data_IF_128365148185
#
_entry.id   IF_128365148185
#
_cell.length_a   1.000
_cell.length_b   1.000
_cell.length_c   1.000
_cell.angle_alpha   90.00
_cell.angle_beta   90.00
_cell.angle_gamma   90.00
#
_symmetry.space_group_name_H-M   'P 1'
#
loop_
_entity.id
_entity.type
_entity.pdbx_description
1 polymer ?
#
# COMPACT_ATOMS: atom_id res chain seq x y z
N UNK A 1 -29.07 59.39 29.84
CA UNK A 1 -29.68 57.92 30.22
C UNK A 1 -29.50 56.98 29.44
N UNK A 2 -29.09 55.95 30.35
CA UNK A 2 -29.33 54.29 30.05
C UNK A 2 -28.44 53.44 28.91
N UNK A 3 -27.67 52.90 29.77
CA UNK A 3 -26.68 51.86 28.73
C UNK A 3 -27.49 50.80 28.45
N UNK A 4 -26.77 50.25 27.68
CA UNK A 4 -27.15 48.64 27.04
C UNK A 4 -25.84 47.58 26.83
N UNK A 5 -25.91 46.98 27.99
CA UNK A 5 -24.68 46.05 28.06
C UNK A 5 -24.94 44.86 26.91
N UNK A 6 -24.36 44.81 26.26
CA UNK A 6 -24.41 43.41 25.01
C UNK A 6 -22.87 42.32 25.87
N UNK A 7 -23.32 41.71 26.24
CA UNK A 7 -22.37 40.74 26.11
C UNK A 7 -22.24 39.76 25.34
N UNK A 8 -20.57 39.77 25.04
CA UNK A 8 -19.98 38.93 23.92
C UNK A 8 -19.79 37.43 24.48
N UNK A 9 -20.94 36.63 24.05
CA UNK A 9 -20.23 35.09 24.04
C UNK A 9 -18.94 35.02 23.15
N UNK A 10 -17.97 34.07 24.06
CA UNK A 10 -16.77 33.92 23.42
C UNK A 10 -17.39 32.43 22.57
N UNK A 11 -17.14 32.11 21.41
CA UNK A 11 -16.66 31.06 20.19
C UNK A 11 -16.12 29.64 21.52
N UNK A 12 -17.20 28.68 21.18
CA UNK A 12 -16.53 27.85 22.55
C UNK A 12 -15.85 26.80 21.90
N UNK A 13 -14.34 26.55 21.85
CA UNK A 13 -13.69 25.61 20.94
C UNK A 13 -14.39 24.54 21.20
N UNK A 14 -14.12 23.86 20.43
CA UNK A 14 -14.77 21.80 20.06
C UNK A 14 -13.89 21.66 21.15
N UNK A 15 -14.87 20.72 21.86
CA UNK A 15 -13.49 19.60 23.10
C UNK A 15 -13.54 18.25 22.00
N UNK A 16 -12.17 17.66 21.95
CA UNK A 16 -11.55 17.21 21.19
C UNK A 16 -12.58 16.12 21.28
N UNK A 17 -13.39 15.05 20.34
CA UNK A 17 -13.78 13.84 20.59
C UNK A 17 -12.61 13.05 21.09
N UNK A 18 -12.68 12.48 22.14
CA UNK A 18 -11.96 11.38 22.33
C UNK A 18 -11.87 10.39 21.57
N UNK A 19 -10.33 10.19 21.21
CA UNK A 19 -9.93 8.94 19.83
C UNK A 19 -10.08 7.67 20.91
N UNK A 20 -11.25 7.26 19.83
CA UNK A 20 -11.89 5.32 20.56
C UNK A 20 -10.69 4.18 20.57
N UNK A 21 -10.51 4.21 21.90
CA UNK A 21 -9.49 3.20 22.24
C UNK A 21 -9.29 1.90 21.13
N UNK A 22 -8.25 1.83 20.54
CA UNK A 22 -8.68 0.55 19.96
C UNK A 22 -7.62 -0.87 20.86
N UNK A 23 -8.31 -1.40 20.88
CA UNK A 23 -8.14 -2.74 21.50
C UNK A 23 -7.61 -4.49 20.83
N UNK A 24 -5.94 -4.54 20.82
CA UNK A 24 -5.43 -5.40 19.91
C UNK A 24 -5.66 -6.17 20.65
N UNK A 25 -5.60 -7.85 20.02
CA UNK A 25 -5.84 -8.89 21.01
C UNK A 25 -4.58 -9.44 21.48
N UNK A 26 -5.13 -10.32 22.71
CA UNK A 26 -4.37 -10.42 24.38
C UNK A 26 -3.06 -11.04 23.22
N UNK A 27 -1.88 -11.15 23.07
CA UNK A 27 -1.05 -11.55 22.77
C UNK A 27 -0.11 -11.12 21.12
N UNK A 28 0.42 -10.25 21.24
CA UNK A 28 1.18 -9.87 19.81
C UNK A 28 0.96 -8.99 18.49
N UNK A 29 1.64 -9.26 17.71
CA UNK A 29 1.49 -8.82 16.56
C UNK A 29 0.34 -10.03 15.98
N UNK A 30 -1.05 -9.74 15.31
CA UNK A 30 -1.76 -9.98 14.68
C UNK A 30 -1.51 -11.05 13.13
N UNK A 31 -0.51 -10.26 12.77
CA UNK A 31 0.00 -10.71 11.40
C UNK A 31 1.56 -11.02 11.02
N UNK A 32 1.73 -11.89 10.29
CA UNK A 32 3.22 -11.91 10.10
C UNK A 32 3.83 -11.31 9.08
N UNK A 33 3.20 -10.35 8.39
CA UNK A 33 3.86 -9.67 7.13
C UNK A 33 3.28 -8.04 7.60
N UNK A 34 3.16 -8.05 8.70
CA UNK A 34 2.56 -6.10 9.21
C UNK A 34 3.07 -4.93 9.13
N UNK A 35 3.14 -4.41 8.05
CA UNK A 35 3.80 -3.16 7.60
C UNK A 35 3.43 -2.24 7.09
N UNK A 36 4.74 -1.04 6.92
CA UNK A 36 4.09 0.21 6.00
C UNK A 36 4.98 0.07 4.61
N UNK A 37 4.22 1.06 3.82
CA UNK A 37 5.44 1.44 2.30
C UNK A 37 5.83 2.85 2.48
N UNK A 38 7.23 3.12 2.60
CA UNK A 38 7.85 3.71 2.29
C UNK A 38 8.61 4.20 1.08
N UNK A 39 7.55 5.30 0.80
CA UNK A 39 7.71 6.05 -0.72
C UNK A 39 8.73 7.15 -0.95
N UNK A 40 9.02 7.38 -1.99
CA UNK A 40 9.87 8.47 -2.82
C UNK A 40 9.54 8.57 -3.79
N UNK A 41 9.57 9.63 -4.15
CA UNK A 41 8.92 10.51 -5.36
C UNK A 41 10.48 11.34 -6.31
N UNK A 42 11.41 11.09 -5.49
CA UNK A 42 12.71 11.98 -6.38
C UNK A 42 14.06 10.89 -6.33
N UNK A 43 14.79 10.91 -6.99
CA UNK A 43 15.52 9.96 -7.23
C UNK A 43 16.57 9.57 -6.40
N UNK A 44 16.97 10.68 -5.95
CA UNK A 44 17.94 10.83 -4.41
C UNK A 44 17.52 11.02 -2.86
N UNK A 45 15.71 11.03 -3.17
CA UNK A 45 14.85 11.11 -1.42
C UNK A 45 15.31 10.17 -0.64
N UNK A 46 15.66 8.97 -0.68
CA UNK A 46 16.15 7.93 0.54
C UNK A 46 17.11 8.15 0.93
N UNK A 47 18.20 9.15 0.37
CA UNK A 47 19.29 9.48 0.65
C UNK A 47 19.40 10.36 1.51
N UNK A 48 18.10 11.13 1.87
CA UNK A 48 18.47 12.61 2.47
C UNK A 48 18.35 12.00 4.13
N UNK A 49 18.98 12.90 4.69
CA UNK A 49 18.78 13.02 6.26
C UNK A 49 16.89 12.58 7.00
N UNK A 50 16.53 13.44 6.08
CA UNK A 50 14.74 13.26 6.42
C UNK A 50 14.34 11.86 6.05
N UNK A 51 14.93 11.10 5.56
CA UNK A 51 14.53 10.00 4.96
C UNK A 51 15.08 8.85 5.87
N UNK A 52 16.12 9.21 6.38
CA UNK A 52 16.68 7.97 7.52
C UNK A 52 15.88 8.77 9.02
N UNK A 53 15.70 9.61 9.30
CA UNK A 53 14.67 10.46 10.57
C UNK A 53 13.09 9.06 9.96
N UNK A 54 12.61 9.29 9.32
CA UNK A 54 11.07 8.95 8.76
C UNK A 54 11.65 7.25 8.74
N UNK A 55 12.33 6.92 8.48
CA UNK A 55 12.54 5.47 8.66
C UNK A 55 12.52 4.90 10.13
N UNK A 56 13.52 5.96 10.98
CA UNK A 56 13.39 5.61 12.28
C UNK A 56 11.81 5.85 12.97
N UNK A 57 11.48 6.98 12.67
CA UNK A 57 9.71 7.06 12.74
C UNK A 57 8.86 5.94 12.86
N UNK A 58 9.06 5.25 11.19
CA UNK A 58 8.08 4.26 10.93
C UNK A 58 8.56 2.82 11.78
N UNK A 59 10.01 2.54 12.36
CA UNK A 59 10.36 1.49 12.76
C UNK A 59 9.49 1.69 13.97
N UNK A 60 9.92 2.77 14.89
CA UNK A 60 9.34 3.15 16.16
C UNK A 60 7.62 2.78 16.43
N UNK A 61 6.72 2.32 15.03
CA UNK A 61 5.11 2.36 14.93
C UNK A 61 5.46 0.61 15.27
N UNK A 62 6.34 0.16 15.69
CA UNK A 62 6.74 -1.38 16.25
C UNK A 62 6.46 -2.12 14.54
N UNK A 63 6.44 -1.25 13.44
CA UNK A 63 6.05 -2.36 12.16
C UNK A 63 7.34 -3.41 11.69
N UNK A 64 7.06 -4.60 11.57
CA UNK A 64 8.15 -5.62 11.71
C UNK A 64 8.50 -5.82 10.02
N UNK A 65 7.92 -4.98 9.21
CA UNK A 65 8.12 -4.91 7.83
C UNK A 65 8.23 -3.52 7.29
N UNK A 66 8.73 -3.14 6.39
CA UNK A 66 8.65 -2.24 5.24
C UNK A 66 8.44 -2.27 4.17
N UNK A 67 7.71 -1.50 3.48
CA UNK A 67 7.36 -1.73 1.87
C UNK A 67 8.88 -0.96 1.46
N UNK A 68 9.47 -0.67 0.27
CA UNK A 68 10.44 0.04 0.15
C UNK A 68 9.92 0.34 -1.76
N UNK A 69 9.31 1.61 -2.21
CA UNK A 69 8.80 1.99 -3.69
C UNK A 69 9.89 2.18 -4.25
N UNK A 70 9.67 1.59 -5.39
CA UNK A 70 10.74 1.92 -6.49
C UNK A 70 10.18 1.98 -7.84
N UNK A 71 10.73 2.97 -8.80
CA UNK A 71 9.81 3.25 -9.74
C UNK A 71 10.35 3.34 -11.14
N UNK A 72 10.06 2.87 -12.21
CA UNK A 72 10.95 2.88 -13.38
C UNK A 72 9.30 3.31 -14.42
N UNK A 73 9.80 4.00 -15.98
CA UNK A 73 8.22 4.67 -16.13
C UNK A 73 8.62 4.56 -17.62
N UNK A 74 7.35 4.08 -18.34
CA UNK A 74 6.86 4.05 -19.69
C UNK A 74 6.80 5.42 -20.13
N UNK A 75 6.77 5.57 -21.36
CA UNK A 75 6.55 7.26 -22.35
C UNK A 75 4.91 7.12 -22.30
N UNK A 76 4.00 6.18 -22.65
CA UNK A 76 2.86 6.39 -22.78
C UNK A 76 2.16 4.72 -23.08
N UNK A 77 0.95 4.31 -22.33
CA UNK A 77 0.47 2.92 -22.51
C UNK A 77 0.68 1.87 -23.28
N UNK A 78 1.06 2.32 -24.51
CA UNK A 78 1.34 1.81 -25.79
C UNK A 78 2.73 1.57 -26.01
N UNK A 79 3.62 2.45 -25.40
CA UNK A 79 5.36 2.34 -25.27
C UNK A 79 5.63 0.58 -25.00
N UNK A 80 6.87 0.16 -25.73
CA UNK A 80 7.83 -1.25 -25.42
C UNK A 80 8.38 -1.04 -24.52
N UNK A 81 9.19 0.43 -24.32
CA UNK A 81 10.35 0.27 -23.33
C UNK A 81 9.90 1.37 -21.66
N UNK A 82 10.71 0.38 -21.00
CA UNK A 82 10.75 0.84 -19.49
C UNK A 82 11.89 1.11 -19.40
N UNK A 83 12.40 2.71 -18.51
CA UNK A 83 13.47 2.90 -18.31
C UNK A 83 13.50 4.00 -17.10
N UNK A 84 14.43 4.30 -16.18
CA UNK A 84 14.80 4.83 -15.33
C UNK A 84 14.73 6.22 -16.20
N UNK A 85 13.42 7.24 -15.49
CA UNK A 85 13.08 8.70 -15.35
C UNK A 85 14.40 9.60 -15.02
N UNK A 86 15.17 10.55 -15.26
CA UNK A 86 15.78 11.21 -14.50
C UNK A 86 15.48 12.22 -13.47
N UNK A 87 15.56 12.28 -12.25
CA UNK A 87 14.96 13.31 -11.42
C UNK A 87 13.58 11.87 -10.77
N UNK A 88 13.24 11.22 -10.83
CA UNK A 88 12.03 10.26 -10.33
C UNK A 88 12.21 8.98 -10.22
N UNK A 89 13.18 8.60 -11.03
CA UNK A 89 13.64 7.20 -10.77
C UNK A 89 14.42 7.04 -9.54
N UNK A 90 14.27 6.13 -8.99
CA UNK A 90 15.30 5.94 -7.36
C UNK A 90 16.89 6.00 -8.11
N UNK A 91 17.70 6.41 -7.26
CA UNK A 91 19.27 5.94 -7.28
C UNK A 91 19.49 5.03 -6.67
N UNK A 92 20.18 4.20 -7.65
CA UNK A 92 20.36 2.50 -6.58
C UNK A 92 21.25 2.92 -5.46
N UNK A 93 22.57 3.72 -5.07
CA UNK A 93 22.65 4.32 -4.04
C UNK A 93 21.74 4.35 -3.16
N UNK A 94 20.82 5.28 -3.21
CA UNK A 94 19.43 6.07 -2.28
C UNK A 94 18.84 4.86 -1.93
N UNK A 95 18.84 3.81 -2.82
CA UNK A 95 17.99 2.55 -2.18
C UNK A 95 18.66 1.42 -2.13
N UNK A 96 19.85 1.05 -1.75
CA UNK A 96 20.61 0.07 -1.09
C UNK A 96 20.76 1.03 0.19
N UNK A 97 21.16 2.22 0.48
CA UNK A 97 21.11 2.33 1.71
C UNK A 97 19.50 2.82 2.56
N UNK A 98 18.85 2.54 2.07
CA UNK A 98 17.31 2.55 2.72
C UNK A 98 17.23 1.24 3.06
N UNK A 99 17.41 0.34 2.60
CA UNK A 99 17.45 -1.36 2.65
C UNK A 99 18.14 -1.42 3.81
N UNK A 100 19.64 -1.04 4.05
CA UNK A 100 20.68 -1.03 5.05
C UNK A 100 19.94 -0.59 6.28
N UNK A 101 19.41 0.86 6.06
CA UNK A 101 19.22 1.64 6.69
C UNK A 101 17.62 0.38 8.22
N UNK A 102 17.14 -0.02 6.86
CA UNK A 102 15.80 -0.55 7.12
C UNK A 102 16.49 -1.81 8.20
N UNK A 103 17.01 -2.84 7.70
CA UNK A 103 17.65 -3.36 7.94
C UNK A 103 18.31 -3.52 9.62
N UNK A 104 18.60 -2.28 9.82
CA UNK A 104 19.49 -2.13 10.96
C UNK A 104 18.45 -1.96 12.24
N UNK A 105 17.42 -1.29 11.72
CA UNK A 105 16.28 -1.10 12.68
C UNK A 105 15.38 -2.33 12.79
N UNK A 106 16.26 -3.21 12.25
CA UNK A 106 14.84 -4.87 12.97
C UNK A 106 14.36 -5.14 11.78
N UNK A 107 13.63 -4.13 10.99
CA UNK A 107 12.44 -4.22 9.63
C UNK A 107 13.17 -5.45 8.86
N UNK A 108 12.30 -6.10 8.24
CA UNK A 108 12.23 -7.05 7.01
C UNK A 108 12.02 -5.77 6.28
N UNK A 109 11.92 -6.06 4.48
CA UNK A 109 11.98 -5.09 3.46
C UNK A 109 11.10 -6.06 2.48
N UNK A 110 9.88 -5.69 1.81
CA UNK A 110 9.77 -6.04 1.01
C UNK A 110 9.94 -5.14 -0.19
N UNK A 111 10.62 -5.55 -0.87
CA UNK A 111 10.60 -4.47 -2.68
C UNK A 111 9.65 -4.13 -3.32
N UNK A 112 9.66 -3.01 -4.03
CA UNK A 112 8.47 -2.81 -4.35
C UNK A 112 8.43 -1.97 -5.71
N UNK A 113 8.97 -2.67 -6.84
CA UNK A 113 8.58 -1.95 -8.28
C UNK A 113 7.77 -1.79 -8.82
N UNK A 114 7.85 -0.60 -9.19
CA UNK A 114 6.34 -0.22 -9.71
C UNK A 114 6.70 0.66 -11.28
N UNK A 115 5.81 0.09 -12.39
CA UNK A 115 5.92 1.24 -13.74
C UNK A 115 4.83 1.98 -13.43
N UNK A 116 5.44 3.02 -13.99
CA UNK A 116 4.50 4.33 -14.23
C UNK A 116 4.31 4.54 -15.62
N UNK A 117 3.26 5.22 -16.20
CA UNK A 117 2.92 6.06 -17.14
C UNK A 117 3.00 7.38 -17.40
N UNK A 118 4.31 8.01 -18.02
CA UNK A 118 4.84 9.43 -17.76
C UNK A 118 3.49 10.62 -18.01
N UNK A 119 2.33 9.82 -19.24
CA UNK A 119 1.15 10.74 -19.50
C UNK A 119 0.52 10.69 -18.84
N UNK A 120 0.49 10.21 -17.65
CA UNK A 120 -0.70 10.29 -16.18
C UNK A 120 -1.68 8.66 -16.53
N UNK A 121 -1.18 8.00 -17.66
CA UNK A 121 -2.42 6.57 -17.71
C UNK A 121 -2.23 5.76 -16.82
N UNK A 122 -3.05 5.50 -16.25
CA UNK A 122 -3.05 4.35 -15.06
C UNK A 122 -2.30 3.28 -15.73
N UNK A 123 -1.13 2.50 -14.58
CA UNK A 123 -0.87 1.19 -14.91
C UNK A 123 -1.36 0.32 -15.87
N UNK A 124 -2.53 0.03 -14.81
CA UNK A 124 -3.63 -1.00 -15.01
C UNK A 124 -4.20 -0.98 -16.58
N UNK A 125 -3.83 -0.07 -17.29
CA UNK A 125 -4.16 -0.03 -19.16
C UNK A 125 -3.11 0.26 -19.74
N UNK A 126 -1.95 -0.38 -19.22
CA UNK A 126 -0.56 -0.59 -20.39
C UNK A 126 -1.30 -1.75 -21.31
N UNK A 127 -1.36 -1.23 -22.33
CA UNK A 127 -1.68 -1.83 -23.63
C UNK A 127 -0.05 -1.59 -24.63
N UNK A 128 0.73 -2.51 -24.81
CA UNK A 128 2.07 -2.67 -25.34
C UNK A 128 1.83 -2.37 -26.87
N UNK A 129 2.06 -1.76 -27.98
CA UNK A 129 2.21 -2.05 -29.09
C UNK A 129 2.50 -3.22 -29.60
N UNK A 130 3.55 -4.12 -28.68
CA UNK A 130 4.29 -5.20 -28.61
C UNK A 130 4.48 -5.65 -27.55
N UNK A 131 3.29 -6.71 -27.09
CA UNK A 131 3.68 -7.03 -25.59
C UNK A 131 5.26 -8.38 -25.72
N UNK A 132 5.86 -8.25 -26.76
CA UNK A 132 6.95 -9.38 -26.79
C UNK A 132 8.01 -8.31 -26.03
N UNK A 133 8.48 -7.38 -26.87
CA UNK A 133 9.63 -6.72 -26.84
C UNK A 133 8.95 -5.28 -25.18
N UNK A 134 7.74 -5.77 -24.69
CA UNK A 134 7.33 -4.88 -23.77
C UNK A 134 8.20 -5.51 -22.17
N UNK A 135 7.72 -6.94 -22.42
CA UNK A 135 8.07 -8.38 -21.47
C UNK A 135 9.88 -8.28 -21.54
N UNK A 136 10.35 -8.42 -22.72
CA UNK A 136 11.44 -8.01 -22.74
C UNK A 136 12.64 -7.13 -21.72
N UNK A 137 11.95 -5.87 -22.08
CA UNK A 137 12.11 -4.67 -21.38
C UNK A 137 11.32 -4.62 -19.55
N UNK A 138 9.93 -5.54 -19.39
CA UNK A 138 9.80 -5.44 -18.09
C UNK A 138 11.19 -6.42 -17.43
N UNK A 139 11.38 -7.79 -18.17
CA UNK A 139 12.54 -8.50 -17.54
C UNK A 139 13.65 -8.18 -17.71
N UNK A 140 13.86 -7.09 -18.39
CA UNK A 140 15.58 -6.04 -17.45
C UNK A 140 15.43 -5.49 -16.52
N UNK A 141 13.74 -4.69 -16.21
CA UNK A 141 13.83 -3.85 -15.32
C UNK A 141 13.42 -4.72 -13.91
N UNK A 142 12.96 -5.96 -14.47
CA UNK A 142 13.00 -6.85 -12.90
C UNK A 142 14.69 -7.90 -12.57
N UNK A 143 15.45 -7.96 -13.80
CA UNK A 143 16.63 -8.29 -13.81
C UNK A 143 17.52 -7.38 -12.92
N UNK A 144 16.96 -5.98 -13.34
CA UNK A 144 17.78 -5.04 -12.40
C UNK A 144 17.56 -4.97 -10.79
N UNK A 145 16.39 -4.80 -10.34
CA UNK A 145 15.78 -4.69 -9.12
C UNK A 145 15.93 -6.11 -8.15
N UNK A 146 15.51 -7.57 -9.19
CA UNK A 146 16.27 -8.57 -8.20
C UNK A 146 17.72 -9.19 -8.13
N UNK A 147 18.43 -8.28 -8.38
CA UNK A 147 20.13 -8.39 -8.43
C UNK A 147 19.99 -7.91 -6.77
N UNK A 148 19.57 -6.26 -6.71
CA UNK A 148 19.59 -5.44 -5.39
C UNK A 148 18.73 -6.21 -4.46
N UNK A 149 17.54 -6.71 -4.87
CA UNK A 149 17.10 -7.84 -3.86
C UNK A 149 17.47 -8.72 -3.36
N UNK A 150 18.79 -9.67 -3.99
CA UNK A 150 19.07 -10.83 -3.71
C UNK A 150 20.97 -10.12 -3.18
N UNK A 151 21.46 -9.19 -3.20
CA UNK A 151 22.76 -8.86 -2.79
C UNK A 151 22.51 -7.89 -1.24
N UNK A 152 21.41 -7.61 -1.20
CA UNK A 152 20.58 -7.13 0.10
C UNK A 152 19.94 -7.70 0.97
N UNK A 153 19.62 -8.70 0.74
CA UNK A 153 19.38 -10.25 1.62
C UNK A 153 17.55 -9.60 1.55
N UNK A 154 16.62 -9.09 0.52
CA UNK A 154 15.11 -8.41 0.53
C UNK A 154 14.51 -9.80 0.72
N UNK A 155 13.98 -9.25 2.14
CA UNK A 155 13.13 -10.73 2.55
C UNK A 155 12.16 -11.39 1.59
N UNK A 156 11.38 -10.30 0.64
CA UNK A 156 10.05 -10.26 -0.05
C UNK A 156 10.01 -9.33 -1.72
N UNK A 157 9.96 -9.64 -2.82
CA UNK A 157 10.44 -8.99 -3.51
C UNK A 157 8.61 -8.96 -4.48
N UNK A 158 8.35 -7.58 -5.10
CA UNK A 158 6.92 -7.55 -5.19
C UNK A 158 7.34 -7.88 -6.59
N UNK A 159 6.84 -8.49 -7.78
CA UNK A 159 6.86 -8.69 -8.91
C UNK A 159 6.19 -7.99 -10.63
N UNK A 160 5.37 -7.05 -9.35
CA UNK A 160 4.36 -6.43 -10.63
C UNK A 160 3.49 -5.78 -9.58
N UNK A 161 2.75 -5.08 -10.35
CA UNK A 161 1.86 -3.81 -9.21
C UNK A 161 0.93 -3.34 -10.74
N UNK A 162 -0.55 -3.92 -9.88
CA UNK A 162 -1.29 -3.26 -10.93
C UNK A 162 -1.42 -3.20 -12.79
N UNK A 163 -0.85 -4.54 -12.75
CA UNK A 163 -0.83 -4.53 -14.60
C UNK A 163 -2.45 -5.36 -15.54
N UNK A 164 -3.39 -5.10 -14.64
CA UNK A 164 -4.19 -5.64 -14.79
C UNK A 164 -4.25 -6.02 -16.47
N UNK A 165 -4.42 -5.49 -17.52
CA UNK A 165 -4.49 -5.53 -19.07
C UNK A 165 -2.86 -6.68 -18.92
N UNK A 166 -2.19 -7.06 -18.26
CA UNK A 166 -0.85 -7.75 -18.70
C UNK A 166 -0.84 -8.96 -18.02
N UNK A 167 -1.54 -8.97 -16.90
CA UNK A 167 -1.30 -9.97 -16.26
C UNK A 167 -2.18 -11.42 -15.95
N UNK A 168 -3.08 -11.34 -17.41
CA UNK A 168 -4.34 -12.61 -17.46
C UNK A 168 -3.72 -13.74 -18.32
N UNK A 169 -4.69 -14.15 -18.54
CA UNK A 169 -4.10 -15.69 -19.08
C UNK A 169 -3.20 -15.27 -20.77
N UNK A 170 -3.45 -14.68 -21.30
CA UNK A 170 -2.55 -14.32 -22.45
C UNK A 170 -1.45 -14.27 -22.72
N UNK A 171 -0.98 -13.98 -21.38
CA UNK A 171 0.54 -13.56 -20.70
C UNK A 171 1.19 -14.60 -20.28
N UNK A 172 0.02 -15.87 -19.59
CA UNK A 172 0.52 -16.41 -19.02
C UNK A 172 2.19 -16.89 -19.26
N UNK A 173 2.46 -17.65 -20.07
CA UNK A 173 3.75 -18.24 -20.86
C UNK A 173 5.13 -16.82 -20.24
N UNK A 174 4.81 -15.70 -20.23
CA UNK A 174 5.81 -14.42 -20.36
C UNK A 174 6.36 -14.57 -19.16
N UNK A 175 5.15 -14.26 -17.45
CA UNK A 175 4.97 -14.70 -16.68
C UNK A 175 5.88 -15.64 -16.07
N UNK A 176 5.29 -16.82 -16.65
CA UNK A 176 6.38 -18.15 -16.03
C UNK A 176 7.43 -17.80 -16.46
N UNK A 177 7.97 -17.50 -17.45
CA UNK A 177 9.45 -17.15 -17.69
C UNK A 177 10.13 -16.30 -17.04
N UNK A 178 9.51 -15.00 -16.71
CA UNK A 178 10.02 -14.50 -15.69
C UNK A 178 10.09 -14.66 -14.07
N UNK A 179 9.04 -15.33 -13.96
CA UNK A 179 8.98 -16.06 -12.37
C UNK A 179 10.22 -16.64 -12.53
N UNK A 180 10.43 -17.71 -13.28
CA UNK A 180 11.78 -18.90 -13.32
C UNK A 180 12.98 -18.39 -13.57
N UNK A 181 12.92 -17.28 -13.92
CA UNK A 181 14.42 -16.16 -14.24
C UNK A 181 14.83 -15.27 -12.73
N UNK A 182 13.75 -15.22 -12.53
CA UNK A 182 14.09 -14.21 -11.25
C UNK A 182 14.27 -15.61 -10.05
N UNK A 183 13.76 -16.38 -9.94
CA UNK A 183 14.16 -17.76 -8.85
C UNK A 183 15.20 -18.09 -9.23
N UNK A 184 15.53 -18.12 -10.30
CA UNK A 184 17.05 -19.02 -10.46
C UNK A 184 18.35 -18.01 -9.96
N UNK A 185 17.89 -16.53 -9.48
CA UNK A 185 18.69 -15.41 -8.71
C UNK A 185 18.52 -15.25 -7.33
N UNK A 186 16.79 -15.28 -6.70
CA UNK A 186 16.85 -15.01 -5.39
C UNK A 186 15.76 -16.06 -4.42
N UNK A 187 16.38 -16.11 -3.81
CA UNK A 187 15.82 -17.33 -2.58
C UNK A 187 14.17 -16.65 -2.14
N UNK A 188 13.97 -15.11 -1.75
CA UNK A 188 13.10 -14.85 -0.91
C UNK A 188 12.01 -14.82 -1.22
N UNK A 189 10.69 -14.78 -0.32
CA UNK A 189 9.54 -14.66 -1.22
C UNK A 189 9.26 -13.98 -2.50
N UNK A 190 8.35 -14.40 -3.04
CA UNK A 190 7.70 -13.66 -4.46
C UNK A 190 6.35 -13.13 -4.19
N UNK A 191 6.31 -12.01 -4.50
CA UNK A 191 4.39 -11.79 -4.67
C UNK A 191 3.84 -10.74 -5.77
N UNK A 192 2.98 -10.86 -5.83
CA UNK A 192 2.63 -9.67 -7.10
C UNK A 192 1.26 -8.65 -6.67
N UNK A 193 1.44 -7.59 -6.81
CA UNK A 193 -0.16 -6.75 -6.52
C UNK A 193 -1.08 -6.66 -7.23
N UNK A 194 -2.13 -7.42 -7.10
CA UNK A 194 -2.92 -6.96 -8.22
C UNK A 194 -3.85 -6.02 -7.92
N UNK A 195 -4.61 -5.76 -8.76
CA UNK A 195 -5.43 -4.43 -7.74
C UNK A 195 -6.77 -5.43 -7.58
N UNK A 196 -7.40 -4.88 -6.42
CA UNK A 196 -8.32 -5.41 -5.59
C UNK A 196 -9.59 -4.57 -5.57
N UNK A 197 -9.83 -3.54 -6.05
CA UNK A 197 -10.55 -2.73 -6.39
C UNK A 197 -11.62 -3.03 -6.90
N UNK A 198 -12.72 -2.71 -6.79
CA UNK A 198 -14.20 -3.17 -7.36
C UNK A 198 -14.40 -2.14 -8.35
N UNK A 199 -15.02 -2.24 -9.73
CA UNK A 199 -15.06 -3.54 -10.47
C UNK A 199 -13.92 -4.35 -10.90
N UNK A 200 -12.63 -3.55 -11.13
CA UNK A 200 -11.59 -4.48 -11.85
C UNK A 200 -11.38 -5.39 -11.17
N UNK A 201 -11.16 -6.10 -11.00
CA UNK A 201 -11.42 -7.62 -10.66
C UNK A 201 -9.46 -8.53 -11.36
N UNK A 202 -8.67 -7.47 -11.03
CA UNK A 202 -7.40 -8.21 -11.45
C UNK A 202 -7.00 -9.44 -10.80
N UNK A 203 -7.45 -9.17 -9.54
CA UNK A 203 -6.58 -10.43 -8.39
C UNK A 203 -7.40 -11.49 -8.84
N UNK A 204 -8.52 -11.79 -9.23
CA UNK A 204 -8.93 -13.10 -9.58
C UNK A 204 -8.65 -13.57 -11.08
N UNK A 205 -8.26 -12.64 -12.17
CA UNK A 205 -7.79 -13.14 -13.30
C UNK A 205 -6.40 -13.36 -13.67
N UNK A 206 -5.80 -12.89 -12.15
CA UNK A 206 -4.07 -13.35 -12.28
C UNK A 206 -3.59 -14.98 -12.41
N UNK A 207 -2.41 -15.33 -13.68
CA UNK A 207 -2.60 -16.31 -14.48
C UNK A 207 -1.79 -17.23 -13.86
N UNK A 208 -0.95 -16.25 -12.85
CA UNK A 208 0.10 -16.79 -12.24
C UNK A 208 0.65 -17.13 -10.90
N UNK A 209 -0.56 -16.98 -10.31
CA UNK A 209 -0.50 -17.31 -8.75
C UNK A 209 0.07 -18.20 -8.12
N UNK A 210 0.02 -19.55 -8.76
CA UNK A 210 0.12 -20.89 -8.55
C UNK A 210 1.41 -20.75 -8.41
N UNK A 211 2.70 -19.74 -9.16
CA UNK A 211 4.06 -19.80 -9.27
C UNK A 211 5.08 -18.60 -8.01
N UNK A 212 3.66 -17.60 -7.91
CA UNK A 212 4.16 -17.13 -6.50
C UNK A 212 4.17 -17.62 -5.07
N UNK A 213 5.00 -16.64 -4.05
CA UNK A 213 4.72 -17.34 -2.45
C UNK A 213 3.58 -17.03 -1.81
N UNK A 214 3.05 -15.71 -2.31
CA UNK A 214 2.19 -15.21 -1.79
C UNK A 214 0.78 -14.45 -2.75
N UNK A 215 -0.31 -14.69 -2.45
CA UNK A 215 -1.49 -13.64 -2.87
C UNK A 215 -1.17 -12.71 -2.37
N UNK A 216 -0.82 -11.39 -3.04
CA UNK A 216 -0.99 -9.79 -2.68
C UNK A 216 -2.01 -9.35 -3.54
N UNK A 217 -2.41 -8.18 -3.27
CA UNK A 217 -3.81 -7.05 -3.77
C UNK A 217 -3.57 -5.94 -3.34
N UNK A 218 -3.46 -4.93 -4.14
CA UNK A 218 -3.08 -3.72 -3.73
C UNK A 218 -5.00 -3.01 -3.29
N UNK A 219 -5.18 -2.92 -2.10
CA UNK A 219 -7.02 -2.90 -1.80
C UNK A 219 -7.44 -1.52 -1.48
N UNK A 220 -7.58 -1.12 -1.75
CA UNK A 220 -8.62 0.34 -1.58
C UNK A 220 -10.06 0.03 -2.07
N UNK A 221 -10.46 -0.24 -0.88
CA UNK A 221 -12.42 -0.72 -0.90
C UNK A 221 -13.28 -0.05 -0.42
N UNK A 222 -14.17 0.90 -1.18
CA UNK A 222 -14.94 1.54 -0.52
C UNK A 222 -15.93 1.05 0.62
N UNK A 223 -15.82 1.30 1.65
CA UNK A 223 -16.41 0.47 2.75
C UNK A 223 -18.26 1.10 2.87
N UNK A 224 -18.68 2.19 2.91
CA UNK A 224 -20.24 2.98 3.15
C UNK A 224 -19.96 3.90 2.24
N UNK A 225 -21.26 4.32 1.99
CA UNK A 225 -21.93 5.65 1.46
C UNK A 225 -21.44 6.68 2.40
N UNK A 226 -21.36 6.66 3.37
CA UNK A 226 -21.38 7.72 4.84
C UNK A 226 -20.18 8.64 4.25
N UNK A 227 -20.31 9.84 4.69
CA UNK A 227 -19.45 10.82 4.80
C UNK A 227 -18.91 10.43 6.52
N UNK A 228 -19.90 10.22 7.82
CA UNK A 228 -19.11 10.28 8.71
C UNK A 228 -19.60 8.63 9.39
N UNK A 229 -18.82 7.80 8.95
CA UNK A 229 -19.75 6.58 9.31
C UNK A 229 -18.52 6.18 10.92
N UNK A 230 -19.77 5.47 11.64
CA UNK A 230 -18.71 4.83 12.78
C UNK A 230 -17.75 3.56 12.32
N UNK A 231 -16.86 3.29 13.34
CA UNK A 231 -16.05 2.53 12.61
C UNK A 231 -16.88 0.93 12.57
N UNK A 232 -17.82 0.66 13.32
CA UNK A 232 -18.73 -0.54 12.99
C UNK A 232 -19.34 -0.60 11.69
N UNK A 233 -19.80 0.11 11.47
CA UNK A 233 -20.30 0.33 9.84
C UNK A 233 -19.30 0.23 8.98
N UNK A 234 -17.84 0.62 9.12
CA UNK A 234 -16.45 0.42 8.49
C UNK A 234 -16.52 -1.25 8.34
N UNK A 235 -16.26 -1.81 9.46
CA UNK A 235 -15.94 -3.28 9.72
C UNK A 235 -17.13 -3.81 9.18
N UNK A 236 -18.27 -3.14 9.17
CA UNK A 236 -18.93 -4.02 8.71
C UNK A 236 -19.24 -3.79 7.29
N UNK A 237 -18.23 -3.29 6.53
CA UNK A 237 -18.39 -2.78 5.30
C UNK A 237 -17.44 -3.41 4.42
N UNK A 238 -16.27 -4.18 5.62
CA UNK A 238 -16.16 -5.35 4.50
C UNK A 238 -16.51 -6.41 4.09
N UNK A 239 -17.22 -6.57 4.76
CA UNK A 239 -18.58 -8.03 4.59
C UNK A 239 -19.71 -7.51 3.38
N UNK A 240 -19.85 -6.14 3.75
CA UNK A 240 -21.08 -5.68 2.86
C UNK A 240 -20.64 -4.31 2.12
N UNK A 241 -19.52 -3.78 1.05
CA UNK A 241 -19.34 -2.49 1.17
C UNK A 241 -20.28 -2.20 0.59
N UNK A 242 -20.03 -0.72 -0.50
CA UNK A 242 -20.80 0.44 -0.86
C UNK A 242 -21.79 -0.58 -2.03
N UNK A 243 -21.07 -1.46 -2.70
CA UNK A 243 -21.27 -2.28 -3.61
C UNK A 243 -22.25 -3.01 -3.55
N UNK A 244 -22.63 -3.84 -2.22
CA UNK A 244 -22.75 -4.79 -1.92
C UNK A 244 -22.11 -6.20 -1.74
N UNK A 245 -20.68 -5.98 -2.25
CA UNK A 245 -20.13 -7.22 -2.15
C UNK A 245 -19.24 -7.27 -0.88
N UNK A 246 -19.38 -9.02 -0.46
CA UNK A 246 -18.14 -9.46 0.65
C UNK A 246 -16.93 -9.76 0.32
N UNK A 247 -15.89 -8.47 0.89
CA UNK A 247 -14.64 -8.29 0.17
C UNK A 247 -13.83 -9.82 1.22
N UNK A 248 -13.74 -9.76 2.67
CA UNK A 248 -13.79 -11.09 3.08
C UNK A 248 -13.84 -12.26 1.97
N UNK A 249 -14.78 -12.54 1.50
CA UNK A 249 -15.34 -13.57 1.13
C UNK A 249 -14.75 -13.68 -0.43
N UNK A 250 -14.66 -12.60 -1.01
CA UNK A 250 -13.71 -12.34 -2.57
C UNK A 250 -12.23 -13.17 -2.39
N UNK A 251 -11.92 -12.15 -1.26
CA UNK A 251 -10.26 -12.42 -0.88
C UNK A 251 -10.18 -14.13 -1.01
N UNK A 252 -10.63 -14.72 0.41
CA UNK A 252 -11.40 -15.62 0.89
C UNK A 252 -11.00 -17.23 -0.14
N UNK A 253 -11.84 -16.86 -1.67
CA UNK A 253 -12.46 -17.52 -2.31
C UNK A 253 -11.02 -17.69 -3.34
N UNK A 254 -10.17 -17.02 -3.97
CA UNK A 254 -9.04 -16.78 -4.65
C UNK A 254 -8.16 -17.54 -3.38
N UNK A 255 -7.77 -16.97 -2.47
CA UNK A 255 -7.00 -17.99 -1.37
C UNK A 255 -6.80 -19.20 -1.28
N UNK A 256 -8.40 -19.86 -1.08
CA UNK A 256 -8.71 -21.26 -1.13
C UNK A 256 -8.14 -22.00 -2.67
N UNK A 257 -8.36 -21.35 -3.70
CA UNK A 257 -8.43 -21.77 -4.80
C UNK A 257 -6.35 -21.99 -5.22
N UNK A 258 -6.10 -21.32 -4.86
CA UNK A 258 -4.27 -21.61 -4.73
C UNK A 258 -3.83 -22.24 -3.39
N UNK A 259 -4.56 -22.14 -2.57
CA UNK A 259 -3.61 -22.57 -1.05
C UNK A 259 -2.60 -22.01 -0.50
N UNK A 260 -2.27 -21.09 -1.09
CA UNK A 260 -1.52 -19.40 -0.69
C UNK A 260 -1.75 -18.57 0.83
N UNK A 261 -0.73 -18.33 1.06
CA UNK A 261 -1.11 -17.60 2.41
C UNK A 261 -1.48 -15.90 1.21
N UNK A 262 -2.25 -15.02 1.65
CA UNK A 262 -2.89 -13.61 1.29
C UNK A 262 -2.52 -12.33 2.23
N UNK A 263 -1.81 -11.44 1.47
CA UNK A 263 -1.43 -10.03 1.91
C UNK A 263 -2.15 -8.70 1.24
N UNK A 264 -2.32 -7.98 1.78
CA UNK A 264 -2.51 -6.42 1.00
C UNK A 264 -1.35 -5.91 0.93
N UNK A 265 -0.91 -6.15 -0.25
CA UNK A 265 0.50 -5.40 -0.70
C UNK A 265 0.46 -4.00 -0.32
N UNK A 266 -0.89 -3.75 -0.67
CA UNK A 266 -1.04 -1.96 -0.07
C UNK A 266 -2.44 -1.85 0.18
N UNK A 267 -3.16 -1.32 1.07
CA UNK A 267 -4.41 -0.69 2.01
C UNK A 267 -4.26 0.96 2.38
N UNK A 268 -4.62 1.31 2.62
CA UNK A 268 -4.81 3.06 2.68
C UNK A 268 -6.11 4.08 2.35
N UNK A 269 -6.11 4.83 3.30
CA UNK A 269 -7.34 5.48 3.57
C UNK A 269 -6.68 6.60 3.57
N UNK A 270 -7.03 7.79 3.15
CA UNK A 270 -6.82 9.41 3.43
C UNK A 270 -7.35 10.04 4.82
N UNK A 271 -6.12 11.34 5.24
CA UNK A 271 -6.95 11.82 6.14
C UNK A 271 -8.31 12.78 6.34
N UNK A 272 -8.91 12.62 5.25
CA UNK A 272 -10.26 13.58 4.69
C UNK A 272 -11.83 13.05 4.95
N UNK A 273 -12.56 13.78 5.25
CA UNK A 273 -13.81 13.34 5.30
C UNK A 273 -14.33 12.60 4.27
N UNK A 274 -15.03 11.56 4.40
CA UNK A 274 -15.43 10.14 3.59
C UNK A 274 -14.63 9.48 2.94
N UNK A 275 -13.16 9.66 3.45
CA UNK A 275 -12.40 8.65 2.89
C UNK A 275 -12.36 7.24 2.73
N UNK A 276 -13.40 7.03 3.37
CA UNK A 276 -14.07 5.18 3.42
C UNK A 276 -14.52 5.25 1.65
N UNK A 277 -15.52 6.34 1.34
CA UNK A 277 -16.16 6.26 0.46
C UNK A 277 -15.51 6.20 -1.45
N UNK A 278 -13.93 6.72 -1.39
CA UNK A 278 -13.35 6.70 -2.48
C UNK A 278 -11.60 6.69 -2.20
N UNK A 279 -11.50 5.53 -1.56
CA UNK A 279 -9.83 5.62 -0.74
C UNK A 279 -9.11 5.64 -2.22
N UNK A 280 -9.18 5.22 -3.36
CA UNK A 280 -8.20 5.52 -4.46
C UNK A 280 -8.10 6.85 -4.88
N UNK A 281 -8.99 7.45 -4.72
CA UNK A 281 -9.04 9.12 -4.84
C UNK A 281 -8.01 9.83 -4.84
N UNK A 282 -6.82 9.30 -4.52
CA UNK A 282 -6.04 11.02 -4.16
C UNK A 282 -5.77 11.79 -4.49
N UNK A 283 -6.47 12.78 -5.65
CA UNK A 283 -7.02 13.89 -6.02
C UNK A 283 -8.27 15.21 -5.89
N UNK A 284 -9.09 13.75 -4.93
CA UNK A 284 -10.14 13.94 -4.71
C UNK A 284 -9.94 15.59 -3.26
N UNK A 285 -10.82 16.47 -3.56
CA UNK A 285 -10.46 17.41 -2.19
C UNK A 285 -11.46 17.46 -1.40
N UNK A 286 -10.80 17.24 -0.04
CA UNK A 286 -11.45 16.29 1.52
C UNK A 286 -11.27 17.33 2.36
N UNK A 287 -12.01 17.57 3.43
CA UNK A 287 -12.15 18.52 4.69
C UNK A 287 -11.25 17.70 5.69
N UNK A 288 -10.22 17.87 6.43
CA UNK A 288 -9.36 17.31 7.18
C UNK A 288 -10.18 16.45 8.09
N UNK A 289 -10.10 15.26 8.13
CA UNK A 289 -10.69 14.24 9.37
C UNK A 289 -9.64 13.06 9.84
N UNK A 290 -8.41 13.35 10.26
CA UNK A 290 -7.90 12.10 10.37
C UNK A 290 -8.75 11.21 11.53
N UNK A 291 -9.31 11.17 12.03
CA UNK A 291 -10.29 10.24 13.02
C UNK A 291 -10.81 9.36 11.86
N UNK A 292 -11.82 9.47 10.96
CA UNK A 292 -12.10 8.75 9.74
C UNK A 292 -10.74 8.03 9.35
N UNK A 293 -9.76 8.46 9.08
CA UNK A 293 -8.12 7.42 8.37
C UNK A 293 -8.18 6.46 9.69
N UNK A 294 -7.87 6.61 11.00
CA UNK A 294 -7.81 6.35 12.20
C UNK A 294 -8.85 4.99 12.11
N UNK A 295 -10.08 5.05 12.18
CA UNK A 295 -11.03 4.37 12.27
C UNK A 295 -11.20 3.21 10.75
N UNK A 296 -11.05 3.46 9.68
CA UNK A 296 -10.70 2.77 8.37
C UNK A 296 -9.38 1.58 9.13
N UNK A 297 -8.31 2.18 9.58
CA UNK A 297 -7.54 1.26 10.13
C UNK A 297 -7.71 0.35 11.06
N UNK A 298 -8.38 0.83 12.19
CA UNK A 298 -8.85 0.19 12.79
C UNK A 298 -10.37 -0.87 12.47
N UNK A 299 -10.72 -0.95 11.91
CA UNK A 299 -12.26 -1.60 10.91
C UNK A 299 -11.17 -2.40 10.35
N UNK A 300 -10.35 -2.48 9.50
CA UNK A 300 -9.59 -3.04 8.72
C UNK A 300 -8.60 -4.56 9.59
N UNK A 301 -7.69 -3.64 10.71
CA UNK A 301 -7.32 -4.81 11.76
C UNK A 301 -8.73 -5.49 12.28
N UNK A 302 -9.37 -4.59 13.30
CA UNK A 302 -10.69 -5.81 13.91
C UNK A 302 -11.16 -6.49 12.68
N UNK A 303 -11.63 -6.75 11.29
CA UNK A 303 -11.98 -7.52 10.99
C UNK A 303 -11.38 -8.91 10.21
N UNK A 304 -10.22 -8.77 9.61
CA UNK A 304 -8.80 -9.64 9.68
C UNK A 304 -7.64 -10.08 10.21
N UNK A 305 -8.14 -9.91 11.58
CA UNK A 305 -7.36 -10.56 12.52
C UNK A 305 -8.18 -11.64 13.26
N UNK A 306 -9.35 -11.87 12.23
CA UNK A 306 -9.88 -13.00 12.94
C UNK A 306 -9.83 -13.55 11.47
N UNK A 307 -9.16 -13.37 10.97
CA UNK A 307 -8.88 -14.09 9.51
C UNK A 307 -7.13 -15.01 9.12
N UNK A 308 -6.65 -15.03 10.59
CA UNK A 308 -5.12 -15.22 10.34
C UNK A 308 -4.93 -16.40 9.85
N UNK A 309 -5.46 -17.33 9.78
CA UNK A 309 -5.29 -18.42 9.18
C UNK A 309 -5.14 -18.46 7.45
N UNK A 310 -5.53 -17.69 6.93
CA UNK A 310 -5.08 -17.34 5.52
C UNK A 310 -4.13 -15.91 5.28
N UNK A 311 -5.36 -14.89 6.03
CA UNK A 311 -4.23 -13.43 5.67
C UNK A 311 -3.25 -12.85 6.31
N UNK A 312 -2.14 -12.60 5.71
CA UNK A 312 -0.89 -12.90 6.95
C UNK A 312 -0.51 -11.40 7.32
N UNK A 313 -1.32 -10.59 6.51
CA UNK A 313 -0.86 -8.86 6.94
C UNK A 313 -1.51 -7.30 5.56
N UNK A 314 -1.33 -6.32 6.41
CA UNK A 314 -1.05 -5.24 5.43
C UNK A 314 0.04 -4.34 5.26
N UNK A 315 0.35 -4.24 4.27
CA UNK A 315 1.22 -3.04 3.89
C UNK A 315 0.45 -1.97 3.68
N UNK A 316 0.33 -1.16 4.94
CA UNK A 316 -0.46 0.18 4.78
C UNK A 316 0.54 1.46 3.61
N UNK A 317 -0.46 2.08 2.92
CA UNK A 317 -0.04 2.95 1.80
C UNK A 317 -0.76 4.10 2.29
N UNK A 318 0.34 5.00 2.75
CA UNK A 318 2.03 5.22 2.57
C UNK A 318 2.76 5.74 3.47
N UNK A 319 3.71 5.85 3.96
CA UNK A 319 4.67 6.41 4.73
C UNK A 319 5.71 7.48 3.50
N UNK A 320 5.49 8.68 4.16
CA UNK A 320 6.16 9.68 3.00
C UNK A 320 7.60 9.75 4.03
N UNK A 321 8.69 10.40 3.53
CA UNK A 321 10.13 10.73 3.74
C UNK A 321 9.97 12.02 4.36
N UNK A 322 8.91 13.13 4.39
CA UNK A 322 8.33 14.27 5.02
C UNK A 322 7.37 14.12 5.59
N UNK A 323 7.49 14.67 7.19
CA UNK A 323 5.96 14.45 7.78
C UNK A 323 5.02 15.36 6.92
N UNK A 324 3.56 14.70 7.56
CA UNK A 324 2.76 15.63 6.93
C UNK A 324 2.55 17.04 7.31
N UNK A 325 2.23 17.89 6.58
CA UNK A 325 1.71 19.56 7.12
C UNK A 325 0.43 19.26 7.58
N UNK A 326 0.24 20.56 8.71
CA UNK A 326 -0.73 21.22 9.01
C UNK A 326 -1.95 20.90 7.81
N UNK A 327 -3.38 20.34 8.49
CA UNK A 327 -4.56 20.43 7.13
C UNK A 327 -4.13 19.38 6.14
N UNK A 328 -3.40 18.81 6.55
CA UNK A 328 -2.77 17.43 4.96
C UNK A 328 -4.07 16.36 4.94
N UNK A 329 -4.28 16.07 3.97
CA UNK A 329 -5.11 14.59 3.65
C UNK A 329 -4.71 13.66 3.06
N UNK A 330 -3.69 13.74 3.02
CA UNK A 330 -3.52 12.35 2.30
C UNK A 330 -2.98 11.31 3.07
N UNK A 331 -2.37 10.56 2.69
CA UNK A 331 -2.61 8.96 3.24
C UNK A 331 -1.73 9.00 4.12
N UNK A 332 -0.84 9.59 4.62
CA UNK A 332 0.69 9.58 5.74
C UNK A 332 -0.03 9.37 6.76
N UNK A 333 0.21 8.47 8.04
CA UNK A 333 -0.32 8.75 9.16
C UNK A 333 0.42 9.12 9.89
N UNK A 334 1.63 9.23 9.55
CA UNK A 334 2.91 10.20 10.63
C UNK A 334 2.29 11.13 11.33
N UNK A 335 2.05 11.32 12.77
CA UNK A 335 1.59 12.29 13.68
C UNK A 335 0.34 12.37 13.36
N UNK A 336 -0.78 11.40 13.39
CA UNK A 336 -1.70 11.43 13.04
C UNK A 336 -2.42 10.23 14.10
N UNK A 337 -3.65 9.85 14.40
CA UNK A 337 -4.76 8.96 15.31
C UNK A 337 -4.49 7.56 14.37
N UNK A 338 -4.06 7.41 13.11
CA UNK A 338 -4.33 5.89 12.70
C UNK A 338 -2.41 5.85 12.79
N UNK A 339 -1.49 6.34 13.39
CA UNK A 339 -0.28 6.04 13.38
C UNK A 339 -0.24 5.40 14.70
N UNK A 340 -1.30 5.87 16.16
CA UNK A 340 -1.90 4.71 17.45
C UNK A 340 -2.57 4.03 17.07
N UNK A 341 -3.26 3.69 16.14
CA UNK A 341 -3.61 2.18 15.24
C UNK A 341 -2.45 1.37 14.83
N UNK A 342 -1.53 2.00 13.92
CA UNK A 342 -0.43 1.08 13.80
C UNK A 342 0.49 0.78 14.97
N UNK A 343 0.92 1.79 15.96
CA UNK A 343 1.72 0.99 17.14
C UNK A 343 0.68 0.09 17.89
N UNK A 344 -0.54 -0.06 18.13
CA UNK A 344 -1.12 -1.09 19.04
C UNK A 344 -1.46 -1.79 18.42
N UNK A 345 -1.31 -2.25 16.66
CA UNK A 345 -1.25 -3.46 16.38
C UNK A 345 -0.04 -4.00 15.94
N UNK A 346 1.19 -3.35 15.38
CA UNK A 346 2.43 -3.50 15.43
C UNK A 346 3.56 -4.00 16.01
N UNK A 347 2.83 -4.06 17.45
CA UNK A 347 3.53 -4.25 19.05
C UNK A 347 3.99 -5.65 19.23
#
# INVERSE_FOLDING_TARGET
MLAGCGGGGSPSTPTPTPTPTVTPPPGGAAFTYDGVTHVSWWHDEYAYPAATDSRRALAATGAGWAGLLVTWYMDTKTSTVIAPYPDQSNDDDAVLRAIDEMHALGQKVMLKPHVDVRDGTWRAQITPADPGRWFESYTAFMDHYVAIAAEKNVAMLCIGTELASMSGSPYAAQWGNLIARLRSRYSGLLTYAANGVEPADEFTSVSFWGQVDLLGADVYTPLTDKTNPTRAELAAGWRRNRYGHDMVAAFSNVQRAYGKPFIFTEIGYRSGDGTNRTPWDWGLSMTVDPAEQADCYAAMYEVFSRETSWMKGPFWWAWDVSPPGAGDTGYNPRGKPAEDVLRAWQR
#
